data_IF_070971007634
#
_entry.id   IF_070971007634
#
_cell.length_a   1.000
_cell.length_b   1.000
_cell.length_c   1.000
_cell.angle_alpha   90.00
_cell.angle_beta   90.00
_cell.angle_gamma   90.00
#
_symmetry.space_group_name_H-M   'P 1'
#
loop_
_entity.id
_entity.type
_entity.pdbx_description
1 polymer ?
#
# COMPACT_ATOMS: atom_id res chain seq x y z
N UNK A 1 68.16 -6.16 -21.34
CA UNK A 1 67.41 -5.44 -20.04
C UNK A 1 66.29 -5.21 -21.55
N UNK A 2 65.01 -5.63 -20.97
CA UNK A 2 64.42 -4.81 -21.70
C UNK A 2 63.00 -4.94 -20.32
N UNK A 3 62.32 -3.83 -20.48
CA UNK A 3 61.20 -3.67 -19.25
C UNK A 3 60.11 -4.44 -19.24
N UNK A 4 59.48 -4.92 -17.96
CA UNK A 4 58.41 -5.05 -17.52
C UNK A 4 57.13 -4.05 -18.07
N UNK A 5 56.36 -4.75 -18.53
CA UNK A 5 54.88 -4.20 -18.14
C UNK A 5 54.02 -4.91 -17.56
N UNK A 6 53.45 -5.65 -16.89
CA UNK A 6 52.69 -6.58 -16.95
C UNK A 6 51.33 -5.57 -16.18
N UNK A 7 50.61 -5.26 -16.76
CA UNK A 7 49.27 -4.43 -15.84
C UNK A 7 48.32 -5.48 -16.12
N UNK A 8 48.15 -6.01 -14.98
CA UNK A 8 46.70 -6.79 -14.78
C UNK A 8 45.84 -6.07 -15.18
N UNK A 9 44.84 -6.30 -16.37
CA UNK A 9 43.44 -6.32 -16.23
C UNK A 9 42.39 -6.68 -15.62
N UNK A 10 42.12 -5.70 -14.63
CA UNK A 10 40.94 -5.91 -13.61
C UNK A 10 39.40 -5.48 -14.54
N UNK A 11 39.25 -6.37 -15.41
CA UNK A 11 37.53 -5.90 -15.77
C UNK A 11 36.90 -7.15 -15.08
N UNK A 12 35.89 -6.59 -14.23
CA UNK A 12 35.09 -7.94 -13.23
C UNK A 12 34.26 -8.25 -14.65
N UNK A 13 34.75 -9.50 -14.38
CA UNK A 13 33.54 -10.38 -15.67
C UNK A 13 32.34 -10.27 -15.35
N UNK A 14 31.38 -9.41 -16.58
CA UNK A 14 30.10 -9.33 -16.55
C UNK A 14 29.13 -10.50 -16.25
N UNK A 15 28.42 -10.52 -14.95
CA UNK A 15 27.76 -11.44 -14.80
C UNK A 15 26.52 -11.88 -16.29
N UNK A 16 26.58 -12.75 -16.77
CA UNK A 16 25.50 -13.14 -17.67
C UNK A 16 24.12 -13.12 -16.81
N UNK A 17 23.42 -11.57 -17.01
CA UNK A 17 22.22 -11.43 -16.86
C UNK A 17 21.24 -12.36 -17.42
N UNK A 18 20.75 -13.36 -17.14
CA UNK A 18 19.90 -14.38 -17.37
C UNK A 18 18.81 -14.05 -18.60
N UNK A 19 19.11 -14.19 -19.61
CA UNK A 19 17.79 -13.03 -20.24
C UNK A 19 16.44 -14.15 -20.02
N UNK A 20 15.67 -13.59 -19.05
CA UNK A 20 14.63 -13.83 -18.63
C UNK A 20 13.35 -13.02 -19.76
N UNK A 21 13.82 -13.49 -21.22
CA UNK A 21 12.46 -13.38 -21.74
C UNK A 21 11.43 -14.14 -21.40
N UNK A 22 11.04 -14.06 -20.56
CA UNK A 22 9.58 -14.61 -19.80
C UNK A 22 8.68 -13.58 -20.52
N UNK A 23 7.51 -13.64 -21.12
CA UNK A 23 6.05 -13.84 -22.04
C UNK A 23 5.54 -12.67 -21.13
N UNK A 24 5.44 -11.61 -21.39
CA UNK A 24 4.18 -10.33 -21.40
C UNK A 24 3.06 -10.75 -20.71
N UNK A 25 3.06 -11.21 -19.32
CA UNK A 25 2.10 -11.31 -18.14
C UNK A 25 2.36 -10.56 -17.33
N UNK A 26 2.95 -8.83 -17.41
CA UNK A 26 3.19 -8.07 -16.57
C UNK A 26 3.91 -7.98 -15.19
N UNK A 27 4.60 -8.71 -14.98
CA UNK A 27 5.23 -9.06 -13.79
C UNK A 27 6.49 -9.80 -14.03
N UNK A 28 7.66 -8.89 -13.66
CA UNK A 28 9.20 -9.68 -13.59
C UNK A 28 9.49 -9.95 -12.72
N UNK A 29 9.89 -11.02 -12.88
CA UNK A 29 11.10 -11.88 -11.44
C UNK A 29 12.13 -11.48 -11.26
N UNK A 30 13.11 -11.86 -10.56
CA UNK A 30 14.36 -11.78 -10.12
C UNK A 30 14.96 -12.79 -8.99
N UNK A 31 15.37 -13.26 -8.60
CA UNK A 31 16.72 -14.12 -7.98
C UNK A 31 16.90 -12.70 -6.64
N UNK A 32 16.36 -12.45 -5.44
CA UNK A 32 16.80 -12.10 -5.07
C UNK A 32 16.93 -10.40 -4.86
N UNK A 33 17.98 -10.02 -4.44
CA UNK A 33 18.22 -8.44 -4.42
C UNK A 33 19.64 -7.63 -5.36
N UNK A 34 20.33 -9.11 -5.68
CA UNK A 34 21.37 -9.10 -6.68
C UNK A 34 20.85 -8.75 -8.13
N UNK A 35 20.19 -9.67 -8.63
CA UNK A 35 19.50 -9.62 -9.14
C UNK A 35 18.29 -8.97 -9.89
N UNK A 36 18.08 -7.65 -8.62
CA UNK A 36 17.16 -6.53 -8.64
C UNK A 36 18.18 -5.44 -8.87
N UNK A 37 18.89 -5.25 -8.08
CA UNK A 37 19.96 -4.05 -8.66
C UNK A 37 20.59 -4.54 -9.79
N UNK A 38 20.89 -5.61 -10.41
CA UNK A 38 21.51 -5.79 -11.84
C UNK A 38 20.72 -5.33 -12.79
N UNK A 39 19.18 -5.69 -13.04
CA UNK A 39 18.06 -5.54 -13.89
C UNK A 39 17.94 -4.30 -14.55
N UNK A 40 18.03 -4.03 -16.05
CA UNK A 40 18.19 -3.07 -16.63
C UNK A 40 16.88 -2.32 -17.00
N UNK A 41 16.94 -1.37 -16.61
CA UNK A 41 16.02 0.01 -16.79
C UNK A 41 16.41 0.99 -17.42
N UNK A 42 15.42 1.29 -18.62
CA UNK A 42 15.19 2.30 -19.34
C UNK A 42 15.18 3.38 -18.53
N UNK A 43 16.01 4.84 -18.94
CA UNK A 43 15.90 6.46 -18.69
C UNK A 43 14.51 7.11 -18.94
N UNK A 44 14.43 7.49 -17.58
CA UNK A 44 12.93 7.90 -17.38
C UNK A 44 12.05 6.74 -16.97
N UNK A 45 12.62 5.72 -17.01
CA UNK A 45 11.83 4.51 -16.62
C UNK A 45 11.76 4.02 -15.09
N UNK A 46 10.58 3.59 -14.52
CA UNK A 46 10.16 2.56 -13.07
C UNK A 46 9.84 0.99 -13.54
N UNK A 47 10.38 0.42 -12.86
CA UNK A 47 10.02 -1.09 -13.22
C UNK A 47 9.70 -1.88 -12.05
N UNK A 48 8.91 -2.66 -11.53
CA UNK A 48 8.38 -3.47 -10.68
C UNK A 48 9.25 -4.73 -10.83
N UNK A 49 9.93 -5.35 -9.75
CA UNK A 49 10.66 -6.68 -9.77
C UNK A 49 9.93 -7.32 -8.55
N UNK A 50 9.25 -8.76 -8.95
CA UNK A 50 9.16 -9.48 -7.33
C UNK A 50 10.48 -10.48 -7.56
N UNK A 51 10.91 -10.66 -6.00
CA UNK A 51 12.04 -11.88 -6.01
C UNK A 51 10.89 -12.65 -5.78
N UNK A 52 11.54 -14.27 -6.43
CA UNK A 52 10.93 -15.03 -6.03
C UNK A 52 11.52 -16.47 -5.39
N UNK A 53 11.97 -16.06 -4.60
CA UNK A 53 13.04 -16.41 -3.03
C UNK A 53 12.50 -15.47 -1.74
N UNK A 54 11.92 -14.87 -1.58
CA UNK A 54 11.18 -13.97 -0.56
C UNK A 54 10.13 -13.28 -0.91
N UNK A 55 9.22 -12.81 -0.22
CA UNK A 55 8.05 -12.33 -0.13
C UNK A 55 8.64 -11.00 0.19
N UNK A 56 9.79 -10.56 -0.92
CA UNK A 56 9.90 -9.27 -1.24
C UNK A 56 9.65 -8.68 -2.51
N UNK A 57 9.43 -7.20 -2.65
CA UNK A 57 9.48 -6.75 -4.28
C UNK A 57 10.24 -5.29 -4.34
N UNK A 58 11.00 -5.05 -5.30
CA UNK A 58 11.84 -4.38 -5.24
C UNK A 58 11.20 -3.19 -6.62
N UNK A 59 11.57 -1.91 -6.25
CA UNK A 59 11.49 -1.27 -7.55
C UNK A 59 13.10 -0.52 -7.25
N UNK A 60 12.96 -0.48 -9.26
CA UNK A 60 13.94 0.22 -9.42
C UNK A 60 14.05 1.63 -10.50
N UNK A 61 14.47 2.34 -10.63
CA UNK A 61 13.61 3.59 -11.36
C UNK A 61 15.27 4.09 -12.05
N UNK A 62 15.11 5.14 -13.22
CA UNK A 62 16.25 5.60 -13.37
C UNK A 62 15.62 6.68 -13.99
N UNK A 63 16.29 8.37 -13.83
CA UNK A 63 15.89 9.48 -14.43
C UNK A 63 16.23 9.51 -15.57
N UNK A 64 15.51 10.31 -16.26
CA UNK A 64 15.64 11.09 -17.51
C UNK A 64 17.12 11.69 -18.12
N UNK A 65 18.20 11.07 -16.93
CA UNK A 65 20.01 11.26 -17.52
C UNK A 65 20.60 10.18 -17.88
N UNK A 66 19.57 9.04 -17.22
CA UNK A 66 20.55 7.46 -17.08
C UNK A 66 20.60 7.04 -15.67
N UNK A 67 20.86 7.83 -14.51
CA UNK A 67 21.32 8.01 -13.66
C UNK A 67 20.24 7.12 -12.72
N UNK A 68 21.06 5.56 -12.54
CA UNK A 68 19.76 4.82 -11.59
C UNK A 68 19.73 5.51 -9.47
N UNK A 69 18.45 5.79 -9.49
CA UNK A 69 18.30 5.95 -9.01
C UNK A 69 18.32 4.60 -7.23
N UNK A 70 18.24 5.00 -6.10
CA UNK A 70 18.52 4.20 -4.92
C UNK A 70 17.21 2.63 -5.05
N UNK A 71 18.09 1.46 -5.05
CA UNK A 71 16.68 0.57 -5.31
C UNK A 71 16.35 0.61 -3.92
N UNK A 72 14.40 0.43 -4.17
CA UNK A 72 13.67 0.66 -3.14
C UNK A 72 13.22 -0.73 -3.16
N UNK A 73 13.13 -1.48 -1.58
CA UNK A 73 13.22 -2.87 -1.10
C UNK A 73 11.93 -2.80 -0.51
N UNK A 74 10.81 -3.20 -0.18
CA UNK A 74 9.50 -3.49 0.10
C UNK A 74 9.23 -4.93 0.52
N UNK A 75 9.15 -5.08 1.51
CA UNK A 75 8.67 -6.26 2.17
C UNK A 75 6.82 -6.09 1.96
N UNK A 76 6.19 -7.47 1.79
CA UNK A 76 4.97 -7.90 1.39
C UNK A 76 4.78 -9.22 2.38
N UNK A 77 3.29 -8.31 3.03
CA UNK A 77 2.75 -9.89 3.79
C UNK A 77 1.49 -10.13 3.49
N UNK A 78 0.74 -11.28 3.66
CA UNK A 78 -0.58 -11.45 3.16
C UNK A 78 -1.75 -10.41 4.00
N UNK A 79 -2.52 -9.65 3.48
CA UNK A 79 -3.80 -8.78 4.13
C UNK A 79 -4.27 -10.13 4.58
N UNK A 80 -4.75 -11.28 5.60
CA UNK A 80 -5.98 -11.33 6.36
C UNK A 80 -6.37 -10.77 6.66
N UNK A 81 -7.62 -10.41 6.04
CA UNK A 81 -8.46 -9.55 6.14
C UNK A 81 -8.63 -8.30 7.10
N UNK A 82 -8.14 -6.82 6.71
CA UNK A 82 -8.29 -5.90 7.35
C UNK A 82 -9.70 -5.69 7.85
N UNK A 83 -9.24 -5.44 9.94
CA UNK A 83 -10.80 -5.16 9.96
C UNK A 83 -11.29 -4.40 9.13
N UNK A 84 -12.48 -4.06 8.66
CA UNK A 84 -13.70 -3.58 8.20
C UNK A 84 -13.22 -1.70 9.55
N UNK A 85 -12.65 -0.77 9.58
CA UNK A 85 -13.22 0.23 10.41
C UNK A 85 -14.37 -0.40 11.24
N UNK A 86 -14.41 -1.00 12.48
CA UNK A 86 -15.83 -1.12 12.83
C UNK A 86 -16.75 -0.35 12.94
N UNK A 87 -17.20 0.39 12.37
CA UNK A 87 -17.96 1.91 12.37
C UNK A 87 -18.60 1.08 13.82
N UNK A 88 -17.91 1.39 14.94
CA UNK A 88 -19.11 1.98 16.11
C UNK A 88 -19.98 2.42 15.75
N UNK A 89 -21.35 1.03 16.32
CA UNK A 89 -22.46 1.95 16.13
C UNK A 89 -22.73 3.22 17.30
N UNK A 90 -22.98 4.32 16.35
CA UNK A 90 -23.04 5.69 17.61
C UNK A 90 -24.28 5.56 17.68
N UNK A 91 -24.54 5.31 19.51
CA UNK A 91 -25.65 5.19 20.17
C UNK A 91 -25.51 6.60 21.02
N UNK A 92 -26.74 6.78 21.16
CA UNK A 92 -27.53 7.84 22.03
C UNK A 92 -27.65 7.52 23.27
N UNK A 93 -27.28 7.99 24.55
CA UNK A 93 -27.38 8.21 25.45
C UNK A 93 -29.22 8.33 26.03
N UNK A 94 -29.36 7.77 27.13
CA UNK A 94 -30.97 7.96 27.52
C UNK A 94 -31.28 9.10 27.38
N UNK A 95 -30.39 9.80 28.45
CA UNK A 95 -30.57 11.44 28.58
C UNK A 95 -30.56 12.00 27.36
N UNK A 96 -29.90 11.67 26.51
CA UNK A 96 -29.68 12.53 25.84
C UNK A 96 -31.52 12.45 24.59
N UNK A 97 -31.27 11.05 24.43
CA UNK A 97 -32.80 10.88 23.85
C UNK A 97 -34.12 11.03 24.59
N UNK A 98 -34.33 11.61 25.96
CA UNK A 98 -34.88 11.89 26.62
C UNK A 98 -34.95 13.14 26.22
N UNK A 99 -34.07 14.10 26.67
CA UNK A 99 -34.15 15.80 26.09
C UNK A 99 -34.20 15.90 24.67
N UNK A 100 -34.06 14.93 23.48
CA UNK A 100 -34.67 15.10 22.28
C UNK A 100 -36.06 15.17 22.48
N UNK A 101 -36.60 14.27 22.86
CA UNK A 101 -37.93 14.11 23.02
C UNK A 101 -38.58 14.89 23.68
N UNK A 102 -38.17 15.38 24.66
CA UNK A 102 -38.81 16.46 25.46
C UNK A 102 -38.60 18.28 24.79
N UNK A 103 -37.80 18.34 23.97
CA UNK A 103 -37.34 19.50 22.55
C UNK A 103 -38.54 19.43 21.88
N UNK A 104 -38.51 18.09 21.19
CA UNK A 104 -39.20 17.80 20.22
C UNK A 104 -40.74 18.07 20.46
N UNK A 105 -41.48 17.64 21.71
CA UNK A 105 -42.72 17.66 21.86
C UNK A 105 -43.05 18.92 23.01
N UNK A 106 -42.19 19.74 23.02
CA UNK A 106 -42.20 21.81 23.37
C UNK A 106 -42.33 22.15 22.27
N UNK A 107 -41.72 21.66 20.97
CA UNK A 107 -42.20 22.21 19.64
C UNK A 107 -43.28 22.23 19.34
N UNK A 108 -43.45 20.88 19.46
CA UNK A 108 -45.45 20.54 18.93
C UNK A 108 -46.47 21.27 19.88
N UNK A 109 -45.93 21.57 21.10
CA UNK A 109 -46.97 22.37 21.86
C UNK A 109 -47.52 23.58 21.42
N UNK A 110 -45.99 24.23 20.89
CA UNK A 110 -46.07 25.68 20.62
C UNK A 110 -46.66 25.72 19.37
N UNK A 111 -46.48 24.77 18.39
CA UNK A 111 -46.93 24.69 16.72
C UNK A 111 -48.15 23.56 17.19
N UNK A 112 -49.77 24.41 17.60
CA UNK A 112 -50.77 24.00 17.41
C UNK A 112 -50.92 22.60 17.10
N UNK A 113 -51.30 21.57 18.10
CA UNK A 113 -52.26 20.45 18.30
C UNK A 113 -51.86 18.98 18.40
N UNK A 114 -50.82 18.90 19.25
CA UNK A 114 -50.36 18.22 18.82
C UNK A 114 -51.12 16.96 20.44
N UNK A 115 -51.35 16.04 20.23
CA UNK A 115 -52.15 15.18 21.47
C UNK A 115 -51.55 13.61 21.15
N UNK A 116 -50.74 13.21 22.52
CA UNK A 116 -49.86 11.94 22.03
C UNK A 116 -50.86 10.74 22.72
N UNK A 117 -50.57 10.33 21.71
CA UNK A 117 -51.66 8.78 21.52
C UNK A 117 -51.75 7.87 22.66
N UNK A 118 -50.45 8.03 23.65
CA UNK A 118 -50.30 6.94 24.28
C UNK A 118 -49.77 7.66 25.68
N UNK A 119 -50.80 7.52 26.46
CA UNK A 119 -50.96 7.51 27.98
C UNK A 119 -50.61 6.36 28.61
N UNK A 120 -49.87 5.91 29.36
CA UNK A 120 -49.23 4.60 30.07
C UNK A 120 -50.51 4.21 31.16
N UNK A 121 -51.13 3.59 30.72
CA UNK A 121 -52.50 3.23 32.15
C UNK A 121 -51.16 2.58 33.03
N UNK A 122 -51.45 3.42 33.95
CA UNK A 122 -50.80 2.75 35.17
C UNK A 122 -51.93 1.39 36.06
N UNK A 123 -51.38 0.70 36.50
CA UNK A 123 -51.95 -0.25 36.57
C UNK A 123 -50.86 -0.33 38.27
#
# INVERSE_FOLDING_TARGET
MAYYNNIPNLYPSAVPYGNNNQINNGITWVQGEQAAKAYPVGAGQSILLLDSEASVFYIKSVDQSGMPGPLRIFDFVERKEDPQPKQEPIYITKEEFEEFKNNILSQLKTNNGYKPKYQKKEE
#
